data_IF_247256345877
#
_entry.id   IF_247256345877
#
_cell.length_a   1.000
_cell.length_b   1.000
_cell.length_c   1.000
_cell.angle_alpha   90.00
_cell.angle_beta   90.00
_cell.angle_gamma   90.00
#
_symmetry.space_group_name_H-M   'P 1'
#
loop_
_entity.id
_entity.type
_entity.pdbx_description
1 polymer ?
#
# COMPACT_ATOMS: atom_id res chain seq x y z
N UNK A 1 12.34 -15.39 7.68
CA UNK A 1 12.38 -15.97 6.08
C UNK A 1 11.79 -14.73 5.06
N UNK A 2 10.68 -14.77 5.04
CA UNK A 2 10.50 -13.58 3.85
C UNK A 2 9.68 -12.63 4.02
N UNK A 3 9.81 -12.49 5.16
CA UNK A 3 9.80 -10.33 5.44
C UNK A 3 10.95 -9.72 4.93
N UNK A 4 12.08 -9.87 5.22
CA UNK A 4 13.00 -8.80 4.24
C UNK A 4 13.14 -8.99 2.95
N UNK A 5 12.84 -10.03 2.19
CA UNK A 5 12.55 -10.56 0.77
C UNK A 5 11.05 -9.37 0.51
N UNK A 6 10.48 -8.89 0.97
CA UNK A 6 9.38 -8.27 0.31
C UNK A 6 9.53 -6.73 0.52
N UNK A 7 9.16 -6.31 -0.97
CA UNK A 7 8.94 -4.74 -0.61
C UNK A 7 7.35 -4.56 -0.93
N UNK A 8 6.86 -3.40 -0.56
CA UNK A 8 5.76 -2.85 -1.02
C UNK A 8 5.94 -1.42 -1.64
N UNK A 9 5.48 -1.39 -3.03
CA UNK A 9 5.71 -0.05 -3.85
C UNK A 9 4.25 0.64 -3.93
N UNK A 10 4.22 1.50 -3.38
CA UNK A 10 3.10 2.76 -3.40
C UNK A 10 3.43 3.89 -4.38
N UNK A 11 2.23 4.69 -5.16
CA UNK A 11 2.51 5.98 -5.59
C UNK A 11 1.61 6.62 -4.96
N UNK A 12 2.32 8.18 -4.98
CA UNK A 12 1.56 9.26 -4.17
C UNK A 12 0.97 9.30 -4.91
N UNK A 13 -0.67 9.60 -4.65
CA UNK A 13 -1.84 10.36 -4.85
C UNK A 13 -1.79 12.00 -4.73
N UNK A 14 -1.53 11.98 -3.17
CA UNK A 14 -1.99 13.49 -3.03
C UNK A 14 -1.04 13.77 -1.62
N UNK A 15 -1.28 15.03 -1.53
CA UNK A 15 -0.09 15.91 -0.58
C UNK A 15 -1.19 16.64 0.46
N UNK A 16 -1.05 16.72 1.66
CA UNK A 16 -1.76 17.75 2.63
C UNK A 16 -0.80 18.19 3.44
N UNK A 17 -0.62 19.40 3.55
CA UNK A 17 0.15 20.15 4.55
C UNK A 17 -1.21 20.76 5.70
N UNK A 18 -0.98 20.31 7.17
CA UNK A 18 -1.82 20.99 8.02
C UNK A 18 -0.54 21.52 8.95
N UNK A 19 -0.26 22.97 8.67
CA UNK A 19 0.54 23.71 9.16
C UNK A 19 0.31 23.98 10.92
N UNK A 20 2.23 23.26 11.23
CA UNK A 20 2.28 22.65 12.78
C UNK A 20 1.61 21.82 13.16
N UNK A 21 0.92 21.21 12.75
CA UNK A 21 0.59 19.53 12.66
C UNK A 21 1.79 18.04 12.58
N UNK A 22 1.51 18.50 11.26
CA UNK A 22 1.71 17.09 9.71
C UNK A 22 1.63 17.11 8.65
N UNK A 23 2.25 16.68 8.02
CA UNK A 23 2.28 16.71 6.24
C UNK A 23 1.95 14.82 6.17
N UNK A 24 0.62 14.93 5.67
CA UNK A 24 0.41 14.09 4.45
C UNK A 24 0.72 13.56 3.46
N UNK A 25 1.23 12.25 3.10
CA UNK A 25 1.01 11.74 1.56
C UNK A 25 0.51 10.69 1.83
N UNK A 26 -0.52 10.88 0.76
CA UNK A 26 -1.75 9.96 0.14
C UNK A 26 -1.03 8.93 -0.63
N UNK A 27 -1.48 7.72 -0.21
CA UNK A 27 -0.79 6.70 -1.27
C UNK A 27 -2.03 5.88 -1.59
N UNK A 28 -1.53 4.74 -3.29
CA UNK A 28 -2.40 4.36 -3.61
C UNK A 28 -3.05 2.95 -2.87
N UNK A 29 -2.53 2.92 -1.89
CA UNK A 29 -2.77 1.22 -1.39
C UNK A 29 -2.88 1.96 0.39
N UNK A 30 -2.89 1.20 1.05
CA UNK A 30 -3.30 1.15 2.60
C UNK A 30 -3.17 0.09 3.31
N UNK A 31 -4.30 0.17 4.55
CA UNK A 31 -4.62 -0.66 5.23
C UNK A 31 -4.96 -2.01 4.60
N UNK A 32 -5.75 -2.02 3.65
CA UNK A 32 -6.50 -3.03 2.73
C UNK A 32 -5.15 -4.14 2.15
N UNK A 33 -4.13 -3.73 1.72
CA UNK A 33 -2.73 -4.42 1.67
C UNK A 33 -1.52 -4.45 2.98
N UNK A 34 -1.70 -3.60 3.61
CA UNK A 34 -1.07 -3.92 4.78
C UNK A 34 -1.44 -2.84 6.27
N UNK A 35 -2.83 -4.09 6.49
CA UNK A 35 -3.15 -3.94 7.92
C UNK A 35 -2.29 -3.92 8.88
N UNK A 36 -0.70 -4.40 9.20
CA UNK A 36 -0.13 -4.63 10.00
C UNK A 36 0.06 -3.28 11.17
N UNK A 37 0.39 -1.97 10.78
CA UNK A 37 0.43 -0.82 11.41
C UNK A 37 -0.89 -0.52 12.25
N UNK A 38 -2.33 -0.60 11.32
CA UNK A 38 -3.40 -0.45 12.18
C UNK A 38 -3.70 -1.47 13.28
N UNK A 39 -3.29 -3.10 12.82
CA UNK A 39 -3.81 -4.03 13.77
C UNK A 39 -2.99 -4.13 15.01
N UNK A 40 -1.91 -4.27 14.71
CA UNK A 40 -0.66 -4.58 15.69
C UNK A 40 0.31 -3.12 16.07
N UNK A 41 0.19 -2.41 15.65
CA UNK A 41 1.20 -0.80 15.45
C UNK A 41 2.64 -1.06 15.21
N UNK A 42 2.57 -1.89 14.04
CA UNK A 42 4.03 -2.28 13.41
C UNK A 42 4.34 -0.97 12.97
N UNK A 43 5.77 -0.94 13.19
CA UNK A 43 6.21 0.53 12.40
C UNK A 43 7.42 -0.07 10.95
N UNK A 44 7.28 1.12 10.21
CA UNK A 44 7.92 0.71 8.97
C UNK A 44 8.88 1.96 8.65
N UNK A 45 10.10 1.42 7.95
CA UNK A 45 10.69 2.61 7.01
C UNK A 45 9.91 2.90 5.79
N UNK A 46 10.42 3.89 5.38
CA UNK A 46 10.21 4.13 4.00
C UNK A 46 11.24 4.70 2.97
N UNK A 47 11.40 4.55 1.82
CA UNK A 47 12.21 5.03 1.14
C UNK A 47 12.20 5.53 -0.39
N UNK A 48 12.06 6.88 -0.72
CA UNK A 48 11.42 7.14 -2.65
C UNK A 48 12.17 6.65 -3.25
N UNK A 49 11.62 5.86 -3.71
CA UNK A 49 11.77 4.44 -4.77
C UNK A 49 12.29 5.34 -6.23
N UNK A 50 11.89 6.50 -6.48
CA UNK A 50 12.28 7.24 -7.56
C UNK A 50 13.21 8.32 -7.62
N UNK A 51 13.60 8.32 -5.85
CA UNK A 51 15.16 9.39 -5.62
C UNK A 51 15.30 8.56 -4.12
N UNK A 52 16.00 7.34 -4.93
CA UNK A 52 16.98 6.56 -3.53
C UNK A 52 17.82 7.36 -2.62
N UNK A 53 18.69 8.07 -3.70
CA UNK A 53 19.78 8.88 -3.32
C UNK A 53 19.72 10.21 -2.79
N UNK A 54 18.52 10.89 -3.00
CA UNK A 54 17.82 12.14 -2.64
C UNK A 54 17.98 12.14 -1.12
N UNK A 55 18.57 13.41 -0.18
CA UNK A 55 18.71 13.82 1.32
C UNK A 55 17.57 13.81 1.21
N UNK A 56 17.14 13.44 2.54
CA UNK A 56 15.45 14.08 3.35
C UNK A 56 15.55 15.23 3.47
N UNK A 57 14.40 15.77 2.85
CA UNK A 57 14.30 17.66 3.33
C UNK A 57 12.72 17.40 4.24
N UNK A 58 12.15 16.44 4.64
CA UNK A 58 10.89 16.56 5.35
C UNK A 58 10.81 15.97 6.24
N UNK A 59 9.90 15.71 7.35
CA UNK A 59 9.60 14.61 7.96
C UNK A 59 7.99 14.52 7.41
N UNK A 60 7.15 13.07 7.05
CA UNK A 60 5.74 13.32 6.76
C UNK A 60 5.44 12.19 6.97
N UNK A 61 3.96 11.82 7.29
CA UNK A 61 3.08 10.55 7.58
C UNK A 61 2.73 9.71 6.11
N UNK A 62 2.94 8.80 5.81
CA UNK A 62 2.49 8.08 4.74
C UNK A 62 0.71 7.54 5.32
N UNK A 63 -0.28 7.99 4.63
CA UNK A 63 -1.66 7.37 4.83
C UNK A 63 -2.20 6.81 3.65
N UNK A 64 -2.65 5.71 3.25
CA UNK A 64 -3.54 4.86 2.57
C UNK A 64 -4.94 5.93 1.90
N UNK A 65 -5.26 5.27 1.43
CA UNK A 65 -6.73 5.67 0.70
C UNK A 65 -8.07 5.57 1.44
N UNK A 66 -7.87 4.54 2.31
CA UNK A 66 -9.31 4.13 3.13
C UNK A 66 -9.60 5.04 3.46
N UNK A 67 -10.89 5.09 4.01
CA UNK A 67 -11.46 5.91 5.03
C UNK A 67 -11.52 6.24 6.23
N UNK A 68 -10.82 5.60 6.98
CA UNK A 68 -10.56 5.23 8.10
C UNK A 68 -8.90 6.40 8.52
N UNK A 69 -9.18 6.81 9.74
CA UNK A 69 -7.77 7.84 10.41
C UNK A 69 -6.95 6.66 10.47
N UNK A 70 -7.13 5.91 11.03
CA UNK A 70 -6.43 4.39 11.82
C UNK A 70 -5.60 4.27 10.17
N UNK A 71 -6.11 4.30 9.17
CA UNK A 71 -5.01 4.31 7.52
C UNK A 71 -3.89 4.69 7.48
N UNK A 72 -2.89 4.35 8.09
CA UNK A 72 -1.64 4.76 8.08
C UNK A 72 -0.71 3.24 7.82
N UNK A 73 0.12 3.99 7.33
CA UNK A 73 1.44 2.76 6.14
C UNK A 73 2.86 3.18 7.45
N UNK A 74 3.22 4.39 7.57
CA UNK A 74 4.31 4.83 8.45
C UNK A 74 4.02 6.37 8.82
N UNK A 75 4.33 6.75 10.05
CA UNK A 75 4.09 7.79 10.64
C UNK A 75 5.84 8.55 11.36
N UNK A 76 6.03 9.77 10.56
CA UNK A 76 6.65 10.46 10.89
C UNK A 76 8.03 9.80 10.41
N UNK A 77 8.33 9.63 9.23
CA UNK A 77 9.13 9.37 8.46
C UNK A 77 10.15 10.32 7.58
N UNK A 78 10.97 10.24 7.28
CA UNK A 78 12.00 11.10 6.88
C UNK A 78 12.39 11.15 5.17
N UNK A 79 11.87 11.77 4.21
CA UNK A 79 11.95 11.73 3.08
C UNK A 79 12.46 12.99 2.23
N UNK A 80 12.74 12.59 1.13
CA UNK A 80 13.06 13.74 0.13
C UNK A 80 11.48 14.66 0.23
N UNK A 81 11.72 15.59 -0.61
CA UNK A 81 10.36 16.11 -1.05
C UNK A 81 9.62 15.33 -2.02
N UNK A 82 8.46 15.06 -1.90
CA UNK A 82 7.79 14.01 -2.84
C UNK A 82 6.48 14.68 -3.54
N UNK A 83 6.10 14.57 -4.57
CA UNK A 83 5.11 15.05 -5.11
C UNK A 83 4.18 14.05 -5.88
N UNK A 84 2.84 13.95 -5.92
CA UNK A 84 1.65 12.94 -6.78
C UNK A 84 2.22 12.21 -8.04
N UNK A 85 2.57 11.01 -8.08
CA UNK A 85 3.12 10.66 -9.13
C UNK A 85 4.00 9.83 -8.58
N UNK A 86 5.06 10.20 -7.57
CA UNK A 86 6.36 9.65 -7.00
C UNK A 86 5.78 8.26 -6.23
N UNK A 87 6.92 7.47 -6.11
CA UNK A 87 6.66 6.21 -6.01
C UNK A 87 7.50 5.82 -4.38
N UNK A 88 7.26 5.27 -3.59
CA UNK A 88 7.78 5.17 -2.36
C UNK A 88 7.51 3.86 -2.42
N UNK A 89 8.84 3.37 -1.49
CA UNK A 89 9.15 1.81 -0.98
C UNK A 89 8.97 1.39 0.08
N UNK A 90 8.19 0.77 1.02
CA UNK A 90 8.34 -0.10 2.48
C UNK A 90 8.81 -1.06 1.95
N UNK A 91 9.93 -1.34 2.90
CA UNK A 91 10.33 -2.72 3.07
C UNK A 91 10.21 -3.44 4.50
N UNK A 92 10.59 -4.80 4.32
CA UNK A 92 10.00 -5.98 5.27
C UNK A 92 8.77 -5.72 4.75
N UNK A 93 7.66 -5.50 3.86
CA UNK A 93 6.66 -6.41 3.47
C UNK A 93 6.43 -7.77 2.89
N UNK A 94 7.65 -8.54 3.08
CA UNK A 94 7.45 -10.00 2.67
C UNK A 94 6.36 -10.61 3.33
N UNK A 95 6.12 -10.83 4.91
CA UNK A 95 5.22 -11.24 6.27
C UNK A 95 4.16 -10.82 6.43
N UNK A 96 2.70 -10.82 5.93
CA UNK A 96 1.65 -10.53 6.87
C UNK A 96 0.92 -9.32 6.40
N UNK A 97 1.71 -9.08 4.70
CA UNK A 97 1.01 -7.92 4.07
C UNK A 97 0.37 -8.37 3.30
N UNK A 98 0.11 -9.56 2.08
CA UNK A 98 -0.37 -9.97 1.04
C UNK A 98 -1.42 -10.83 1.59
N UNK A 99 -0.75 -11.59 2.55
CA UNK A 99 -1.86 -13.25 3.12
C UNK A 99 -2.72 -12.32 4.25
N UNK A 100 -2.47 -11.01 4.65
CA UNK A 100 -3.95 -10.12 5.53
C UNK A 100 -4.42 -9.09 4.84
N UNK A 101 -4.63 -9.22 3.72
CA UNK A 101 -4.81 -8.11 2.39
C UNK A 101 -6.78 -8.40 2.53
N UNK A 102 -7.17 -7.39 2.11
CA UNK A 102 -8.45 -7.55 2.38
C UNK A 102 -9.08 -7.00 0.93
N UNK A 103 -10.32 -6.56 0.68
CA UNK A 103 -11.16 -5.85 -0.56
C UNK A 103 -12.08 -4.85 -0.33
N UNK A 104 -11.20 -4.47 1.47
CA UNK A 104 -11.57 -3.19 2.12
C UNK A 104 -12.22 -2.19 1.23
N UNK A 105 -13.43 -1.41 1.05
CA UNK A 105 -13.74 -0.36 0.07
C UNK A 105 -13.71 -0.79 -1.00
N UNK A 106 -14.02 -2.37 -1.14
CA UNK A 106 -13.63 -2.56 -2.88
C UNK A 106 -12.55 -2.31 -3.33
N UNK A 107 -11.10 -1.86 -2.73
CA UNK A 107 -10.06 -2.26 -3.07
C UNK A 107 -9.69 -3.26 -3.95
N UNK A 108 -9.06 -3.59 -4.92
CA UNK A 108 -8.69 -4.98 -5.69
C UNK A 108 -7.28 -5.11 -4.67
N UNK A 109 -7.02 -6.13 -4.17
CA UNK A 109 -5.72 -6.50 -3.86
C UNK A 109 -4.59 -6.51 -4.77
N UNK A 110 -3.44 -5.96 -4.40
CA UNK A 110 -2.51 -5.82 -5.51
C UNK A 110 -1.79 -7.03 -5.99
N UNK A 111 -1.11 -7.02 -7.17
CA UNK A 111 -0.42 -7.53 -7.87
C UNK A 111 1.05 -7.83 -6.90
N UNK A 112 1.83 -9.01 -7.33
CA UNK A 112 2.71 -9.65 -6.62
C UNK A 112 3.82 -9.93 -7.58
N UNK A 113 4.97 -9.29 -7.56
CA UNK A 113 6.05 -9.38 -9.22
C UNK A 113 7.05 -10.34 -8.05
N UNK A 114 8.09 -11.12 -8.67
CA UNK A 114 9.19 -11.34 -8.56
C UNK A 114 10.33 -10.86 -8.91
N UNK A 115 11.65 -10.56 -8.59
CA UNK A 115 12.56 -9.87 -9.51
C UNK A 115 14.06 -10.53 -9.00
N UNK A 116 14.41 -11.63 -10.00
CA UNK A 116 15.29 -12.42 -10.22
C UNK A 116 16.18 -12.44 -11.22
N UNK A 117 18.05 -11.90 -10.89
CA UNK A 117 19.04 -12.20 -11.88
C UNK A 117 18.26 -10.43 -13.06
N UNK A 118 17.97 -9.31 -12.92
CA UNK A 118 17.38 -8.55 -13.44
C UNK A 118 15.89 -8.61 -13.80
N UNK A 119 15.42 -9.76 -13.80
CA UNK A 119 13.97 -10.21 -14.72
C UNK A 119 12.82 -9.65 -13.72
N UNK A 120 12.00 -9.15 -13.83
CA UNK A 120 10.45 -9.16 -13.68
C UNK A 120 9.37 -10.24 -13.95
N UNK A 121 8.98 -10.94 -13.39
CA UNK A 121 7.91 -11.81 -13.43
C UNK A 121 6.61 -11.37 -12.34
N UNK A 122 5.47 -11.67 -12.92
CA UNK A 122 4.20 -11.75 -12.01
C UNK A 122 3.63 -13.10 -11.99
N UNK A 123 3.61 -13.38 -10.34
CA UNK A 123 3.65 -13.83 -9.36
C UNK A 123 1.96 -14.57 -9.35
N UNK A 124 1.37 -13.32 -8.60
CA UNK A 124 -0.02 -12.87 -8.45
C UNK A 124 -0.68 -11.63 -9.43
N UNK A 125 -1.59 -11.81 -10.27
CA UNK A 125 -1.95 -10.55 -10.66
C UNK A 125 -3.04 -9.62 -10.12
N UNK A 126 -3.11 -8.38 -10.37
CA UNK A 126 -3.70 -7.20 -8.97
C UNK A 126 -5.28 -8.03 -9.87
N UNK A 127 -6.34 -7.61 -9.04
CA UNK A 127 -7.67 -8.45 -8.79
C UNK A 127 -8.31 -7.43 -9.77
N UNK A 128 -9.12 -7.96 -10.33
CA UNK A 128 -10.14 -7.10 -10.99
C UNK A 128 -11.58 -6.74 -10.48
N UNK A 129 -12.37 -5.57 -10.84
CA UNK A 129 -13.91 -5.41 -10.55
C UNK A 129 -14.48 -7.19 -10.59
N UNK A 130 -14.39 -7.39 -11.38
CA UNK A 130 -14.81 -9.13 -11.68
C UNK A 130 -14.60 -10.05 -10.52
N UNK A 131 -13.14 -10.17 -10.23
CA UNK A 131 -12.76 -11.00 -8.94
C UNK A 131 -13.84 -10.37 -7.72
N UNK A 132 -14.04 -9.10 -7.87
CA UNK A 132 -14.65 -8.73 -6.09
C UNK A 132 -15.69 -8.99 -6.44
N UNK A 133 -16.80 -8.73 -7.85
CA UNK A 133 -18.40 -9.07 -8.11
C UNK A 133 -18.39 -10.44 -7.90
N UNK A 134 -17.40 -11.38 -7.78
CA UNK A 134 -17.59 -12.85 -8.10
C UNK A 134 -18.37 -14.07 -7.35
N UNK A 135 -18.65 -13.45 -6.46
CA UNK A 135 -19.41 -13.93 -5.12
C UNK A 135 -21.12 -13.19 -5.47
N UNK A 136 -20.79 -12.18 -6.04
CA UNK A 136 -22.54 -11.85 -6.19
C UNK A 136 -23.59 -12.16 -7.22
N UNK A 137 -24.80 -12.70 -6.61
CA UNK A 137 -25.99 -13.44 -7.77
C UNK A 137 -26.57 -12.55 -7.98
N UNK A 138 -27.00 -12.70 -9.51
CA UNK A 138 -28.36 -12.01 -9.56
C UNK A 138 -29.48 -12.06 -8.65
N UNK A 139 -30.42 -10.69 -8.65
CA UNK A 139 -31.73 -10.33 -7.93
C UNK A 139 -32.74 -11.34 -9.06
N UNK A 140 -33.11 -12.52 -9.27
CA UNK A 140 -34.01 -13.20 -10.02
C UNK A 140 -33.63 -14.58 -10.85
N UNK A 141 -32.77 -14.69 -10.74
CA UNK A 141 -32.16 -16.55 -10.95
C UNK A 141 -32.76 -17.56 -10.02
N UNK A 142 -34.17 -18.41 -10.43
CA UNK A 142 -34.56 -19.32 -10.12
C UNK A 142 -33.47 -20.32 -9.59
N UNK A 143 -32.59 -20.28 -8.46
CA UNK A 143 -31.77 -21.66 -8.03
C UNK A 143 -30.58 -21.74 -8.41
N UNK A 144 -29.58 -21.64 -7.77
CA UNK A 144 -28.73 -22.57 -7.29
C UNK A 144 -27.52 -22.16 -6.15
N UNK A 145 -27.49 -22.14 -4.74
CA UNK A 145 -26.76 -22.67 -3.45
C UNK A 145 -26.98 -24.24 -3.21
#
# INVERSE_FOLDING_TARGET
IVAPAGVALYRVGGRKEIPGVRTYLALDGGMGDNIRPALYGARYAALAADHASAPAAETVTLAGRFCESGDIIARDVELPHLQPGDLVAIPRAGAYCLPMASNYNLVPRPAAVLVDGGQARLLQRRETLDDLLARDLPLGGAGQA
#
